data_IF_349196932727
#
_entry.id   IF_349196932727
#
_cell.length_a   1.000
_cell.length_b   1.000
_cell.length_c   1.000
_cell.angle_alpha   90.00
_cell.angle_beta   90.00
_cell.angle_gamma   90.00
#
_symmetry.space_group_name_H-M   'P 1'
#
loop_
_entity.id
_entity.type
_entity.pdbx_description
1 polymer ?
#
# COMPACT_ATOMS: atom_id res chain seq x y z
N UNK A 1 -1.08 -39.85 65.15
CA UNK A 1 -1.93 -40.31 64.29
C UNK A 1 -1.74 -39.92 62.82
N UNK A 2 -0.94 -40.05 62.04
CA UNK A 2 -0.33 -39.91 60.67
C UNK A 2 -0.80 -38.79 59.91
N UNK A 3 0.42 -37.75 60.15
CA UNK A 3 0.61 -36.63 59.17
C UNK A 3 1.50 -36.97 57.86
N UNK A 4 1.64 -38.46 57.65
CA UNK A 4 2.17 -39.25 56.73
C UNK A 4 1.52 -39.58 55.73
N UNK A 5 0.76 -39.09 55.41
CA UNK A 5 -0.19 -39.76 54.21
C UNK A 5 -0.27 -38.07 52.93
N UNK A 6 -0.44 -37.65 53.78
CA UNK A 6 -0.76 -36.17 52.74
C UNK A 6 0.59 -35.65 52.17
N UNK A 7 1.93 -36.53 52.26
CA UNK A 7 3.24 -35.78 51.50
C UNK A 7 3.28 -36.79 50.23
N UNK A 8 2.26 -38.22 50.19
CA UNK A 8 2.70 -38.98 49.16
C UNK A 8 2.31 -38.67 47.64
N UNK A 9 0.88 -38.01 47.76
CA UNK A 9 0.47 -37.81 46.41
C UNK A 9 0.74 -35.91 45.59
N UNK A 10 1.44 -35.35 46.14
CA UNK A 10 1.93 -34.09 45.68
C UNK A 10 2.82 -34.12 45.00
N UNK A 11 3.97 -34.89 44.59
CA UNK A 11 5.53 -35.21 43.57
C UNK A 11 3.95 -35.85 42.23
N UNK A 12 3.10 -36.43 41.79
CA UNK A 12 2.38 -37.10 41.48
C UNK A 12 1.83 -35.74 40.40
N UNK A 13 1.07 -35.14 41.06
CA UNK A 13 0.24 -34.31 40.90
C UNK A 13 0.97 -32.99 39.88
N UNK A 14 2.18 -32.77 40.45
CA UNK A 14 2.79 -31.75 40.00
C UNK A 14 3.71 -32.41 38.63
N UNK A 15 3.99 -33.51 38.44
CA UNK A 15 4.36 -34.22 37.45
C UNK A 15 3.65 -34.43 36.50
N UNK A 16 2.32 -34.41 36.76
CA UNK A 16 1.20 -34.50 35.25
C UNK A 16 0.99 -33.54 34.99
N UNK A 17 0.66 -32.15 36.15
CA UNK A 17 0.56 -30.13 35.40
C UNK A 17 1.99 -30.55 34.47
N UNK A 18 3.29 -30.43 34.92
CA UNK A 18 4.20 -30.51 33.67
C UNK A 18 4.22 -31.16 32.18
N UNK A 19 3.73 -32.61 32.56
CA UNK A 19 3.06 -32.93 31.11
C UNK A 19 1.91 -32.14 30.74
N UNK A 20 1.01 -32.21 30.96
CA UNK A 20 0.02 -31.46 30.44
C UNK A 20 0.45 -29.84 29.70
N UNK A 21 1.46 -28.80 30.00
CA UNK A 21 1.74 -27.86 30.25
C UNK A 21 2.83 -28.15 28.64
N UNK A 22 3.57 -29.01 28.95
CA UNK A 22 4.17 -29.37 27.28
C UNK A 22 3.48 -29.79 26.53
N UNK A 23 2.41 -30.97 26.72
CA UNK A 23 1.62 -31.26 25.37
C UNK A 23 1.04 -30.22 25.04
N UNK A 24 0.07 -29.50 26.28
CA UNK A 24 -0.38 -28.03 25.41
C UNK A 24 0.51 -27.07 24.71
N UNK A 25 1.80 -27.07 25.22
CA UNK A 25 2.53 -26.35 24.07
C UNK A 25 3.09 -26.84 22.39
N UNK A 26 3.22 -27.84 22.55
CA UNK A 26 3.06 -29.13 21.26
C UNK A 26 1.95 -28.81 20.39
N UNK A 27 0.56 -28.27 20.56
CA UNK A 27 -0.39 -27.86 20.09
C UNK A 27 -0.40 -26.77 18.99
N UNK A 28 0.53 -25.89 18.65
CA UNK A 28 1.05 -24.96 18.08
C UNK A 28 1.84 -25.10 17.08
N UNK A 29 2.21 -26.58 16.73
CA UNK A 29 3.28 -26.87 15.76
C UNK A 29 2.36 -27.04 14.35
N UNK A 30 1.82 -26.38 13.95
CA UNK A 30 0.73 -26.41 12.67
C UNK A 30 1.02 -25.25 11.03
N UNK A 31 1.97 -24.85 11.43
CA UNK A 31 2.27 -23.61 10.48
C UNK A 31 3.62 -24.34 9.67
N UNK A 32 3.06 -25.36 8.74
CA UNK A 32 4.03 -25.45 8.01
C UNK A 32 4.39 -24.16 6.75
N UNK A 33 3.41 -23.39 6.39
CA UNK A 33 3.03 -22.28 5.86
C UNK A 33 2.73 -21.37 6.65
N UNK A 34 3.19 -20.15 6.88
CA UNK A 34 2.56 -18.83 7.80
C UNK A 34 2.39 -17.87 6.55
N UNK A 35 1.05 -17.38 6.70
CA UNK A 35 0.44 -16.45 5.72
C UNK A 35 0.01 -15.20 6.75
N UNK A 36 0.64 -14.04 6.02
CA UNK A 36 0.38 -13.03 6.90
C UNK A 36 0.16 -11.34 5.95
N UNK A 37 -1.23 -10.78 5.90
CA UNK A 37 -1.81 -9.80 4.99
C UNK A 37 -1.35 -8.38 6.11
N UNK A 38 -1.44 -7.43 5.39
CA UNK A 38 -0.98 -5.84 6.49
C UNK A 38 -1.03 -5.28 5.11
N UNK A 39 -2.60 -4.10 5.52
CA UNK A 39 -2.82 -2.84 4.56
C UNK A 39 -1.91 -1.73 5.29
N UNK A 40 -1.51 -0.91 4.51
CA UNK A 40 -0.62 -0.20 4.51
C UNK A 40 -1.62 1.30 5.43
N UNK A 41 -2.93 1.55 5.43
CA UNK A 41 -4.01 2.41 6.02
C UNK A 41 -4.75 1.49 6.34
N UNK A 42 -5.76 2.28 7.24
CA UNK A 42 -6.76 1.67 7.53
C UNK A 42 -8.51 2.44 7.28
N UNK A 43 -7.76 3.62 6.20
CA UNK A 43 -8.70 4.32 5.94
C UNK A 43 -7.96 4.81 4.60
N UNK A 44 -9.59 4.71 3.38
CA UNK A 44 -9.13 4.94 1.97
C UNK A 44 -9.71 5.91 1.46
N UNK A 45 -9.34 6.64 0.14
CA UNK A 45 -10.62 7.61 -0.36
C UNK A 45 -11.26 5.82 -1.70
N UNK A 46 -12.14 6.77 -1.80
CA UNK A 46 -13.17 5.73 -2.72
C UNK A 46 -11.96 6.02 -3.96
N UNK A 47 -12.36 5.03 -4.86
CA UNK A 47 -11.36 5.12 -5.96
C UNK A 47 -10.15 4.88 -5.90
N UNK A 48 -9.60 4.91 -4.85
CA UNK A 48 -8.05 4.93 -4.57
C UNK A 48 -7.42 3.70 -4.53
N UNK A 49 -6.27 3.35 -5.26
CA UNK A 49 -5.74 1.92 -5.04
C UNK A 49 -5.87 1.29 -3.37
N UNK A 50 -6.53 -0.10 -3.44
CA UNK A 50 -5.71 -0.56 -1.63
C UNK A 50 -5.23 -1.66 -1.95
N UNK A 51 -3.46 -1.19 -1.77
CA UNK A 51 -2.29 -1.71 -1.58
C UNK A 51 -2.29 -2.99 -0.30
N UNK A 52 -2.68 -3.81 -0.53
CA UNK A 52 -1.99 -5.19 0.45
C UNK A 52 -0.94 -5.80 0.25
N UNK A 53 -0.10 -5.94 1.36
CA UNK A 53 1.34 -6.63 1.39
C UNK A 53 1.29 -8.02 2.14
N UNK A 54 1.04 -8.89 1.35
CA UNK A 54 1.34 -10.44 1.91
C UNK A 54 2.72 -10.62 2.53
N UNK A 55 2.69 -11.26 3.14
CA UNK A 55 4.12 -12.11 3.63
C UNK A 55 3.84 -13.93 3.86
N UNK A 56 4.56 -14.76 2.75
CA UNK A 56 4.36 -15.94 3.25
C UNK A 56 5.90 -16.27 3.42
N UNK A 57 5.52 -16.73 5.02
CA UNK A 57 6.78 -17.32 5.50
C UNK A 57 6.95 -19.40 5.04
N UNK A 58 7.60 -20.05 4.67
CA UNK A 58 8.01 -21.35 4.74
C UNK A 58 8.86 -21.89 5.79
N UNK A 59 7.79 -22.90 6.90
CA UNK A 59 8.48 -23.47 7.92
C UNK A 59 7.99 -24.76 7.55
N UNK A 60 8.24 -25.10 6.69
CA UNK A 60 8.17 -26.83 6.44
C UNK A 60 9.59 -27.69 6.65
N UNK A 61 10.78 -26.82 6.57
CA UNK A 61 11.39 -27.62 6.92
C UNK A 61 12.62 -27.56 4.88
N UNK A 62 11.66 -27.70 4.40
CA UNK A 62 12.54 -28.14 3.18
C UNK A 62 11.51 -26.91 2.04
N UNK A 63 12.21 -27.23 0.71
CA UNK A 63 11.87 -26.71 0.03
C UNK A 63 10.33 -26.30 -1.06
N UNK A 64 9.14 -25.19 -0.90
CA UNK A 64 8.26 -25.37 -1.55
C UNK A 64 8.11 -24.39 -3.06
N UNK A 65 6.99 -25.11 -3.35
CA UNK A 65 6.55 -24.37 -4.60
C UNK A 65 4.90 -24.34 -4.47
N UNK A 66 4.53 -23.45 -4.91
CA UNK A 66 3.14 -22.72 -4.37
C UNK A 66 2.56 -23.03 -6.15
N UNK A 67 1.78 -23.30 -6.36
CA UNK A 67 0.91 -23.70 -8.40
C UNK A 67 -0.03 -24.14 -7.82
N UNK A 68 -1.26 -23.46 -8.94
CA UNK A 68 -2.42 -23.60 -9.01
C UNK A 68 -2.72 -25.71 -9.71
N UNK A 69 -3.28 -26.12 -8.72
CA UNK A 69 -3.45 -27.13 -8.44
C UNK A 69 -5.11 -27.68 -8.17
N UNK A 70 -5.16 -28.91 -8.79
CA UNK A 70 -6.66 -29.31 -8.49
C UNK A 70 -8.20 -28.65 -8.73
N UNK A 71 -8.15 -27.85 -9.86
CA UNK A 71 -8.84 -26.97 -9.91
C UNK A 71 -8.82 -25.86 -8.57
N UNK A 72 -7.69 -25.26 -7.57
CA UNK A 72 -7.62 -24.13 -6.66
C UNK A 72 -6.10 -23.30 -7.27
N UNK A 73 -6.65 -21.98 -7.08
CA UNK A 73 -5.78 -20.97 -7.53
C UNK A 73 -4.43 -21.06 -6.01
N UNK A 74 -3.75 -21.07 -6.00
CA UNK A 74 -2.68 -21.23 -5.36
C UNK A 74 -3.22 -19.48 -4.28
N UNK A 75 -2.74 -18.50 -4.57
CA UNK A 75 -3.15 -17.55 -3.72
C UNK A 75 -4.53 -16.99 -4.15
N UNK A 76 -5.35 -16.50 -3.27
CA UNK A 76 -6.90 -15.85 -3.27
C UNK A 76 -7.33 -14.96 -2.20
N UNK A 77 -8.02 -14.45 -2.42
CA UNK A 77 -8.83 -13.05 -1.25
C UNK A 77 -9.57 -13.69 -1.14
N UNK A 78 -10.25 -13.30 -0.13
CA UNK A 78 -11.92 -13.40 0.76
C UNK A 78 -11.86 -11.75 1.08
N UNK A 79 -12.87 -11.32 0.42
CA UNK A 79 -13.24 -9.85 1.03
C UNK A 79 -14.99 -10.20 1.35
N UNK A 80 -15.10 -9.21 2.42
CA UNK A 80 -16.20 -8.96 2.60
C UNK A 80 -17.20 -7.89 3.45
N UNK A 81 -17.90 -7.28 2.76
CA UNK A 81 -18.25 -6.03 3.41
C UNK A 81 -18.42 -6.15 4.78
N UNK A 82 -19.58 -4.79 5.16
CA UNK A 82 -19.82 -4.36 6.90
C UNK A 82 -20.82 -5.24 7.18
N UNK A 83 -21.68 -5.92 6.96
CA UNK A 83 -22.62 -6.86 7.06
C UNK A 83 -22.45 -7.76 6.65
N UNK A 84 -21.05 -8.51 6.60
CA UNK A 84 -20.17 -9.78 6.12
C UNK A 84 -20.78 -10.81 4.98
N UNK A 85 -21.38 -9.60 4.21
CA UNK A 85 -21.48 -10.27 2.83
C UNK A 85 -20.20 -10.53 1.85
N UNK A 86 -20.51 -11.73 1.19
CA UNK A 86 -18.96 -12.03 0.47
C UNK A 86 -19.07 -10.90 -0.79
N UNK A 87 -17.98 -10.33 -0.95
CA UNK A 87 -17.47 -9.63 -2.35
C UNK A 87 -17.36 -10.87 -3.32
N UNK A 88 -18.08 -10.59 -4.44
CA UNK A 88 -17.17 -11.42 -5.77
C UNK A 88 -16.16 -10.49 -6.69
N UNK A 89 -14.72 -11.22 -6.63
CA UNK A 89 -14.06 -10.61 -7.65
C UNK A 89 -14.57 -10.37 -9.06
N UNK A 90 -13.89 -9.02 -9.33
CA UNK A 90 -14.34 -8.45 -10.69
C UNK A 90 -14.14 -9.45 -12.15
N UNK A 91 -13.03 -10.12 -11.12
CA UNK A 91 -13.01 -11.10 -12.91
C UNK A 91 -12.51 -12.92 -12.23
N UNK A 92 -12.83 -13.44 -12.38
CA UNK A 92 -12.56 -15.10 -12.37
C UNK A 92 -10.89 -15.56 -12.38
N UNK A 93 -10.61 -15.13 -13.58
CA UNK A 93 -8.88 -15.41 -14.12
C UNK A 93 -8.20 -14.17 -13.08
N UNK A 94 -7.60 -14.48 -11.85
CA UNK A 94 -6.79 -13.92 -11.37
C UNK A 94 -5.07 -15.09 -10.91
N UNK A 95 -5.19 -15.98 -12.05
CA UNK A 95 -3.83 -16.87 -12.24
C UNK A 95 -2.60 -15.98 -11.67
N UNK A 96 -2.10 -16.69 -10.70
CA UNK A 96 -0.69 -16.35 -9.94
C UNK A 96 0.12 -17.26 -10.55
N UNK A 97 1.65 -16.72 -11.09
CA UNK A 97 2.46 -17.52 -11.40
C UNK A 97 3.10 -18.24 -10.28
N UNK A 98 3.80 -19.86 -10.22
CA UNK A 98 4.09 -20.44 -9.39
C UNK A 98 5.14 -19.80 -8.64
N UNK A 99 5.01 -19.96 -7.40
CA UNK A 99 6.52 -19.11 -6.34
C UNK A 99 6.87 -20.30 -5.41
N UNK A 100 8.26 -20.49 -5.61
CA UNK A 100 9.16 -21.61 -5.48
C UNK A 100 9.74 -20.46 -3.71
N UNK A 101 9.36 -21.06 -2.77
CA UNK A 101 10.16 -20.11 -1.24
C UNK A 101 11.06 -21.58 -1.25
N UNK A 102 12.25 -21.29 -0.22
CA UNK A 102 12.91 -21.90 -0.16
C UNK A 102 13.01 -21.89 1.86
N UNK A 103 13.12 -23.32 2.32
CA UNK A 103 13.64 -23.40 3.57
C UNK A 103 13.61 -22.42 4.84
N UNK A 104 13.05 -22.41 4.98
CA UNK A 104 13.03 -21.25 6.35
C UNK A 104 13.04 -19.35 5.62
N UNK A 105 12.81 -19.41 4.13
CA UNK A 105 12.64 -18.44 3.79
C UNK A 105 10.87 -17.50 4.02
N UNK A 106 11.40 -16.15 3.84
CA UNK A 106 9.76 -15.49 3.70
C UNK A 106 9.80 -14.52 2.60
N UNK A 107 8.94 -14.44 1.84
CA UNK A 107 8.60 -13.71 0.62
C UNK A 107 7.76 -12.22 0.70
N UNK A 108 7.22 -11.61 0.22
CA UNK A 108 6.72 -10.39 0.68
C UNK A 108 5.85 -10.16 -0.79
N UNK A 109 4.87 -9.96 -1.18
CA UNK A 109 3.88 -9.49 -2.52
C UNK A 109 3.25 -8.13 -2.21
N UNK A 110 3.08 -6.99 -3.51
CA UNK A 110 2.01 -6.41 -2.68
C UNK A 110 1.41 -6.36 -4.31
N UNK A 111 0.01 -6.29 -3.80
CA UNK A 111 -1.21 -6.45 -4.34
C UNK A 111 -2.05 -5.31 -4.30
N UNK A 112 -2.52 -4.77 -5.60
CA UNK A 112 -3.75 -3.94 -5.43
C UNK A 112 -5.04 -4.49 -5.37
N UNK A 113 -5.79 -4.27 -4.54
CA UNK A 113 -7.14 -4.96 -4.31
C UNK A 113 -8.20 -4.37 -5.40
N UNK A 114 -8.10 -2.61 -5.70
CA UNK A 114 -9.09 -2.54 -6.03
C UNK A 114 -9.56 -2.82 -7.78
N UNK A 115 -8.15 -3.64 -8.56
CA UNK A 115 -8.71 -3.92 -9.63
C UNK A 115 -9.25 -5.20 -9.73
N UNK A 116 -9.41 -6.03 -8.23
CA UNK A 116 -9.67 -7.31 -8.56
C UNK A 116 -11.38 -7.46 -7.72
N UNK A 117 -11.26 -6.64 -6.37
CA UNK A 117 -13.02 -6.60 -6.16
C UNK A 117 -13.28 -5.11 -6.34
N UNK A 118 -14.76 -4.93 -6.08
CA UNK A 118 -15.48 -3.78 -6.24
C UNK A 118 -15.12 -3.29 -4.35
N UNK A 119 -14.22 -2.47 -4.74
CA UNK A 119 -14.05 -2.52 -3.09
C UNK A 119 -13.53 -0.80 -3.25
N UNK A 120 -14.73 0.10 -3.68
CA UNK A 120 -14.98 1.55 -3.56
C UNK A 120 -15.76 2.49 -3.64
N UNK A 121 -16.58 1.44 -3.17
CA UNK A 121 -17.77 1.82 -2.36
C UNK A 121 -17.72 2.18 -1.29
N UNK A 122 -18.86 3.42 -0.17
CA UNK A 122 -18.35 3.46 1.14
C UNK A 122 -18.52 2.69 1.98
N UNK A 123 -17.81 2.05 3.06
CA UNK A 123 -18.04 1.10 3.94
C UNK A 123 -17.21 0.57 4.63
N UNK A 124 -16.89 -0.52 5.17
CA UNK A 124 -16.12 -1.20 5.98
C UNK A 124 -16.14 -2.75 5.51
N UNK A 125 -14.90 -2.94 5.31
CA UNK A 125 -14.19 -3.85 4.31
C UNK A 125 -13.36 -4.80 5.26
N UNK A 126 -13.43 -6.55 4.85
CA UNK A 126 -12.89 -7.28 5.97
C UNK A 126 -12.33 -8.01 4.61
N UNK A 127 -11.02 -8.36 5.15
CA UNK A 127 -10.03 -8.99 3.99
C UNK A 127 -9.09 -9.97 4.60
N UNK A 128 -9.01 -11.08 4.16
CA UNK A 128 -8.15 -12.51 4.43
C UNK A 128 -7.84 -12.84 2.98
N UNK A 129 -6.27 -13.29 3.09
CA UNK A 129 -5.57 -14.06 1.93
C UNK A 129 -5.68 -15.59 2.44
N UNK A 130 -5.57 -16.40 1.47
CA UNK A 130 -5.48 -17.65 1.46
C UNK A 130 -4.43 -18.34 0.63
N UNK A 131 -4.03 -19.09 0.73
CA UNK A 131 -2.82 -19.82 0.12
C UNK A 131 -2.72 -20.89 0.27
N UNK A 132 -2.78 -21.81 -1.17
CA UNK A 132 -3.29 -23.44 -1.13
C UNK A 132 -2.11 -23.68 -1.51
N UNK A 133 -2.09 -25.11 -0.65
CA UNK A 133 -0.39 -26.05 -0.97
C UNK A 133 -0.62 -27.48 -1.52
N UNK A 134 -0.59 -27.66 -2.26
CA UNK A 134 -0.67 -28.52 -3.40
C UNK A 134 -0.43 -30.06 -2.70
N UNK A 135 1.15 -29.99 -2.34
CA UNK A 135 1.68 -30.87 -1.15
C UNK A 135 0.86 -31.77 0.06
N UNK A 136 0.04 -30.62 0.48
CA UNK A 136 -1.16 -31.22 1.61
C UNK A 136 -2.40 -30.91 1.34
N UNK A 137 -2.83 -30.49 0.11
CA UNK A 137 -4.57 -30.17 -0.21
C UNK A 137 -4.65 -29.95 0.97
N UNK A 138 -4.31 -28.42 1.26
CA UNK A 138 -5.12 -27.66 2.12
C UNK A 138 -4.95 -25.83 2.26
N UNK A 139 -5.43 -25.37 2.89
CA UNK A 139 -5.32 -23.97 2.82
C UNK A 139 -4.79 -23.56 4.16
N UNK A 140 -3.87 -22.44 3.85
CA UNK A 140 -3.64 -21.59 4.82
C UNK A 140 -3.93 -20.16 4.88
N UNK A 141 -4.51 -19.68 5.76
CA UNK A 141 -5.11 -17.98 6.19
C UNK A 141 -4.12 -17.72 6.62
N UNK A 142 -4.46 -15.67 6.43
CA UNK A 142 -3.88 -14.57 7.26
C UNK A 142 -4.75 -14.49 8.17
N UNK A 143 -4.65 -13.35 9.00
CA UNK A 143 -5.57 -12.77 9.71
C UNK A 143 -6.16 -11.82 8.92
N UNK A 144 -6.90 -11.29 9.79
CA UNK A 144 -8.30 -10.91 8.93
C UNK A 144 -7.68 -8.93 8.89
N UNK A 145 -7.58 -8.58 7.86
CA UNK A 145 -7.23 -6.96 7.74
C UNK A 145 -8.83 -6.07 7.42
N UNK A 146 -8.53 -5.13 8.47
CA UNK A 146 -9.96 -4.02 7.91
C UNK A 146 -9.33 -2.63 7.91
N UNK A 147 -10.05 -2.30 6.49
CA UNK A 147 -10.09 -0.92 6.37
C UNK A 147 -11.27 -0.25 5.96
N UNK A 148 -11.34 0.97 6.01
CA UNK A 148 -12.51 1.59 5.68
C UNK A 148 -12.35 2.57 4.32
N UNK A 149 -13.55 2.95 3.48
CA UNK A 149 -13.76 3.24 2.20
C UNK A 149 -14.24 4.48 2.35
N UNK A 150 -13.97 5.67 2.57
CA UNK A 150 -14.52 7.01 2.35
C UNK A 150 -14.51 8.10 1.18
N UNK A 151 -15.67 9.40 1.29
CA UNK A 151 -15.21 10.12 0.51
C UNK A 151 -14.31 11.08 0.98
N UNK A 152 -13.88 12.01 0.15
CA UNK A 152 -13.31 13.45 0.25
C UNK A 152 -14.31 14.08 -0.50
N UNK A 153 -13.77 15.35 0.40
CA UNK A 153 -14.55 16.56 0.09
C UNK A 153 -14.37 17.54 -0.61
N UNK A 154 -14.68 17.87 -1.81
CA UNK A 154 -14.32 18.75 -2.89
C UNK A 154 -13.67 19.99 -2.79
N UNK A 155 -12.82 20.53 -3.16
CA UNK A 155 -12.47 22.10 -2.84
C UNK A 155 -11.94 22.77 -3.87
N UNK A 156 -11.48 22.24 -5.22
CA UNK A 156 -11.79 22.93 -6.48
C UNK A 156 -11.97 21.66 -7.13
N UNK A 157 -12.83 22.08 -8.88
CA UNK A 157 -12.73 20.85 -9.69
C UNK A 157 -13.26 21.95 -10.97
N UNK A 158 -12.07 21.00 -12.17
CA UNK A 158 -12.38 22.29 -13.38
C UNK A 158 -12.69 20.89 -14.60
N UNK A 159 -13.61 21.54 -15.21
CA UNK A 159 -13.58 20.23 -16.61
C UNK A 159 -13.13 20.94 -18.17
N UNK A 160 -12.34 19.73 -18.36
CA UNK A 160 -11.32 20.23 -19.57
C UNK A 160 -12.10 19.33 -20.51
N UNK A 161 -12.07 19.66 -22.06
CA UNK A 161 -11.57 18.15 -23.11
C UNK A 161 -10.80 17.35 -23.28
N UNK A 162 -10.59 16.77 -24.12
CA UNK A 162 -9.40 16.07 -24.47
C UNK A 162 -9.32 16.53 -25.74
N UNK A 163 -8.04 16.96 -25.86
CA UNK A 163 -7.31 17.65 -26.93
C UNK A 163 -7.30 16.03 -28.41
N UNK A 164 -7.47 17.32 -29.41
CA UNK A 164 -7.63 16.20 -30.72
C UNK A 164 -5.87 15.55 -30.45
N UNK A 165 -5.83 14.33 -31.34
CA UNK A 165 -4.72 13.39 -31.30
C UNK A 165 -4.32 12.54 -30.08
N UNK A 166 -5.23 12.44 -28.97
CA UNK A 166 -5.39 11.70 -28.25
C UNK A 166 -6.61 10.90 -27.95
N UNK A 167 -6.27 9.52 -27.42
CA UNK A 167 -7.58 8.66 -27.49
C UNK A 167 -8.41 9.18 -26.62
N UNK A 168 -9.66 9.25 -26.86
CA UNK A 168 -11.07 9.80 -26.76
C UNK A 168 -11.47 11.23 -26.75
N UNK A 169 -11.18 11.47 -28.67
CA UNK A 169 -11.53 12.80 -28.25
C UNK A 169 -13.15 13.70 -28.73
N UNK A 170 -13.18 14.72 -27.64
CA UNK A 170 -14.57 14.83 -27.52
C UNK A 170 -15.46 14.56 -26.59
N UNK A 171 -14.56 13.46 -26.04
CA UNK A 171 -14.78 13.34 -24.17
C UNK A 171 -14.16 14.52 -23.13
N UNK A 172 -14.99 14.77 -22.32
CA UNK A 172 -14.40 15.71 -21.41
C UNK A 172 -13.63 14.55 -19.61
N UNK A 173 -12.81 15.20 -19.52
CA UNK A 173 -12.14 14.95 -18.04
C UNK A 173 -12.42 15.92 -17.35
N UNK A 174 -12.76 15.77 -15.59
CA UNK A 174 -12.98 16.66 -14.44
C UNK A 174 -12.09 16.42 -13.74
N UNK A 175 -11.21 17.08 -13.75
CA UNK A 175 -10.21 17.04 -12.59
C UNK A 175 -10.60 17.33 -10.84
N UNK A 176 -10.46 17.23 -10.27
CA UNK A 176 -11.08 17.57 -8.55
C UNK A 176 -9.84 17.51 -7.51
N UNK A 177 -9.54 18.70 -7.19
CA UNK A 177 -8.78 18.52 -5.71
C UNK A 177 -9.87 17.97 -4.76
N UNK A 178 -9.17 16.93 -3.68
CA UNK A 178 -10.41 16.45 -2.48
C UNK A 178 -9.30 16.75 -1.62
N UNK A 179 -9.91 17.24 -0.24
CA UNK A 179 -9.20 17.00 1.54
C UNK A 179 -9.86 16.33 1.96
N UNK A 180 -9.19 15.02 2.61
CA UNK A 180 -9.32 14.33 3.69
C UNK A 180 -8.79 14.53 5.01
N UNK A 181 -9.69 14.84 5.93
CA UNK A 181 -8.86 14.81 7.66
C UNK A 181 -8.60 13.80 8.16
N UNK A 182 -7.21 13.03 8.61
CA UNK A 182 -6.59 11.57 8.89
C UNK A 182 -6.57 12.68 11.07
N UNK A 183 -6.93 10.88 11.13
CA UNK A 183 -6.64 11.69 12.94
C UNK A 183 -4.99 12.46 12.93
N UNK A 184 -3.84 12.60 12.49
CA UNK A 184 -2.85 12.81 12.66
C UNK A 184 -2.25 14.22 11.86
N UNK A 185 -2.97 13.84 10.25
CA UNK A 185 -2.70 15.07 9.08
C UNK A 185 -4.22 15.39 8.20
N UNK A 186 -3.47 16.18 7.90
CA UNK A 186 -4.95 16.61 6.33
C UNK A 186 -4.00 16.31 5.21
N UNK A 187 -4.78 15.24 4.23
CA UNK A 187 -4.17 15.01 2.80
C UNK A 187 -5.23 15.60 2.08
N UNK A 188 -4.48 16.39 0.45
CA UNK A 188 -4.96 16.95 -0.43
C UNK A 188 -4.83 15.20 -1.46
N UNK A 189 -6.18 15.31 -2.00
CA UNK A 189 -6.37 14.32 -3.27
C UNK A 189 -6.23 15.09 -4.61
N UNK A 190 -6.23 14.67 -5.71
CA UNK A 190 -6.63 14.64 -7.09
C UNK A 190 -7.34 13.46 -6.99
N UNK A 191 -8.41 13.75 -7.84
CA UNK A 191 -9.11 12.86 -8.80
C UNK A 191 -9.74 12.93 -10.03
N UNK A 192 -9.35 12.25 -11.09
CA UNK A 192 -10.05 12.17 -12.43
C UNK A 192 -11.05 11.15 -12.87
N UNK A 193 -11.86 12.26 -13.32
CA UNK A 193 -13.20 11.07 -14.03
C UNK A 193 -13.51 11.80 -14.87
N UNK A 194 -14.66 11.13 -15.82
CA UNK A 194 -15.59 11.21 -16.53
C UNK A 194 -17.06 11.86 -15.22
N UNK A 195 -17.41 12.65 -15.40
CA UNK A 195 -18.78 13.03 -14.53
C UNK A 195 -20.11 12.76 -14.99
N UNK A 196 -20.24 12.73 -16.61
CA UNK A 196 -20.90 12.04 -17.28
C UNK A 196 -21.66 10.99 -17.39
N UNK A 197 -20.03 10.08 -17.91
CA UNK A 197 -20.49 8.40 -17.18
C UNK A 197 -20.33 7.61 -16.55
N UNK A 198 -19.45 8.57 -15.35
CA UNK A 198 -19.27 7.99 -13.81
C UNK A 198 -18.20 7.51 -13.74
N UNK A 199 -17.12 7.28 -15.29
CA UNK A 199 -15.81 6.34 -14.91
C UNK A 199 -14.42 7.49 -14.21
N UNK A 200 -14.00 7.05 -13.46
CA UNK A 200 -13.57 7.18 -12.37
C UNK A 200 -12.09 6.96 -12.97
N UNK A 201 -10.66 7.70 -12.99
CA UNK A 201 -9.75 7.16 -13.90
C UNK A 201 -8.85 7.18 -12.97
N UNK A 202 -8.36 7.89 -12.43
CA UNK A 202 -7.44 8.01 -11.25
C UNK A 202 -8.06 8.60 -9.64
N UNK A 203 -7.78 8.32 -8.78
CA UNK A 203 -7.51 8.71 -7.21
C UNK A 203 -6.68 8.25 -6.31
N UNK A 204 -5.62 9.49 -6.15
CA UNK A 204 -4.51 9.33 -5.49
C UNK A 204 -3.91 10.64 -4.20
N UNK A 205 -3.18 10.36 -3.26
CA UNK A 205 -2.94 11.35 -2.70
C UNK A 205 -1.57 12.20 -2.95
N UNK A 206 -1.83 13.52 -3.24
CA UNK A 206 -0.78 14.50 -3.54
C UNK A 206 0.15 14.72 -2.17
N UNK A 207 -0.64 14.46 -1.00
CA UNK A 207 0.23 14.35 -0.27
C UNK A 207 -0.40 15.28 0.91
N UNK A 208 0.76 15.39 2.02
CA UNK A 208 0.12 16.45 3.26
C UNK A 208 -0.29 17.78 3.11
N UNK A 209 -1.44 18.50 3.62
CA UNK A 209 -1.77 19.92 3.24
C UNK A 209 -2.03 20.63 4.43
N UNK A 210 -1.73 21.80 5.22
CA UNK A 210 -1.82 22.51 5.61
C UNK A 210 -3.30 23.40 5.35
N UNK A 211 -3.87 23.14 6.37
CA UNK A 211 -5.42 23.85 5.89
C UNK A 211 -5.88 25.03 5.44
N UNK A 212 -4.44 26.21 6.35
CA UNK A 212 -4.86 27.34 6.16
C UNK A 212 -4.52 27.86 4.79
N UNK A 213 -3.94 27.57 3.90
CA UNK A 213 -3.25 27.94 3.23
C UNK A 213 -4.30 27.06 1.62
N UNK A 214 -5.00 27.46 0.66
CA UNK A 214 -5.66 26.62 -0.01
C UNK A 214 -4.74 26.61 -1.21
N UNK A 215 -4.76 25.54 -1.99
CA UNK A 215 -3.84 24.71 -2.75
C UNK A 215 -4.04 25.76 -4.13
N UNK A 216 -3.03 26.32 -4.81
CA UNK A 216 -3.19 26.43 -6.83
C UNK A 216 -3.52 25.68 -7.30
N UNK A 217 -4.30 25.54 -7.99
CA UNK A 217 -4.61 24.78 -9.42
C UNK A 217 -4.83 25.70 -10.77
N UNK A 218 -4.44 25.21 -11.14
CA UNK A 218 -4.20 25.50 -12.73
C UNK A 218 -3.73 24.86 -13.92
N UNK A 219 -4.35 24.91 -14.95
CA UNK A 219 -4.79 24.48 -16.11
C UNK A 219 -3.73 24.73 -17.59
N UNK A 220 -2.92 24.34 -18.21
CA UNK A 220 -1.92 24.48 -19.29
C UNK A 220 -2.92 24.28 -20.51
N UNK A 221 -2.23 24.64 -21.82
CA UNK A 221 -2.50 24.39 -23.13
C UNK A 221 -2.79 23.17 -23.51
N UNK A 222 -2.21 22.05 -22.54
CA UNK A 222 -2.28 20.66 -23.40
C UNK A 222 -3.87 19.86 -22.25
N UNK A 223 -4.31 20.57 -21.54
CA UNK A 223 -4.97 20.48 -20.25
C UNK A 223 -4.84 19.22 -19.32
N UNK A 224 -3.03 19.89 -18.66
CA UNK A 224 -3.12 19.25 -17.91
C UNK A 224 -2.90 19.75 -16.43
N UNK A 225 -3.15 19.35 -15.42
CA UNK A 225 -3.88 19.77 -14.15
C UNK A 225 -2.36 20.33 -13.68
N UNK A 226 -1.88 21.46 -13.04
CA UNK A 226 -0.68 22.04 -12.37
C UNK A 226 -1.09 22.36 -10.62
N UNK A 227 -0.54 21.85 -9.73
CA UNK A 227 -1.06 21.48 -8.01
C UNK A 227 -0.14 22.33 -7.57
N UNK A 228 -0.21 23.11 -6.81
CA UNK A 228 0.98 23.80 -5.82
C UNK A 228 0.44 23.77 -4.61
N UNK A 229 0.66 23.11 -3.64
CA UNK A 229 0.15 23.30 -2.17
C UNK A 229 1.57 23.48 -0.91
N UNK A 230 1.14 23.82 0.39
CA UNK A 230 1.96 24.21 1.78
C UNK A 230 1.66 22.87 1.92
N UNK A 231 3.16 21.77 2.10
CA UNK A 231 2.65 20.60 2.38
C UNK A 231 3.49 20.44 3.68
N UNK A 232 3.98 21.63 4.64
CA UNK A 232 4.61 21.59 5.87
C UNK A 232 5.00 23.11 5.91
N UNK A 233 5.21 23.71 6.82
CA UNK A 233 5.45 25.24 7.07
C UNK A 233 7.30 25.11 6.22
N UNK A 234 6.96 26.17 5.31
CA UNK A 234 7.66 26.70 4.54
C UNK A 234 8.10 25.47 3.02
N UNK A 235 7.66 24.39 3.45
CA UNK A 235 7.52 23.30 2.50
C UNK A 235 6.70 23.06 1.22
N UNK A 236 6.95 23.52 -0.17
CA UNK A 236 5.41 23.07 -0.90
C UNK A 236 5.83 21.67 -1.83
N UNK A 237 4.86 21.58 -2.04
CA UNK A 237 4.70 20.47 -3.06
C UNK A 237 3.76 20.58 -4.52
N UNK A 238 4.93 20.44 -5.43
CA UNK A 238 3.97 20.66 -7.10
C UNK A 238 4.18 19.29 -7.31
N UNK A 239 2.78 19.20 -8.38
CA UNK A 239 2.62 18.08 -8.59
C UNK A 239 2.14 18.49 -10.36
N UNK A 240 2.08 17.80 -11.50
CA UNK A 240 1.10 17.81 -12.55
C UNK A 240 0.92 16.45 -13.11
N UNK A 241 -0.38 16.41 -13.77
CA UNK A 241 -1.40 15.71 -13.93
C UNK A 241 -1.71 15.48 -15.28
N UNK A 242 -1.74 14.39 -15.80
CA UNK A 242 -2.08 14.19 -17.17
C UNK A 242 -3.65 13.48 -17.10
N UNK A 243 -4.46 13.83 -18.24
CA UNK A 243 -5.87 13.42 -18.41
C UNK A 243 -6.64 12.15 -18.30
N UNK A 244 -5.77 11.09 -17.61
CA UNK A 244 -6.30 9.98 -17.06
C UNK A 244 -5.37 9.67 -15.73
N UNK A 245 -5.10 10.94 -14.91
CA UNK A 245 -4.29 11.00 -13.34
C UNK A 245 -3.48 10.45 -13.79
N UNK A 246 -2.30 10.30 -14.69
CA UNK A 246 -0.94 10.22 -14.32
C UNK A 246 -0.31 11.12 -13.77
N UNK A 247 0.25 10.85 -12.52
CA UNK A 247 1.31 11.89 -12.45
C UNK A 247 2.40 11.94 -13.48
N UNK A 248 2.67 12.93 -14.02
CA UNK A 248 3.52 13.39 -15.01
C UNK A 248 4.73 14.17 -14.73
N UNK A 249 4.85 14.66 -13.94
CA UNK A 249 5.88 15.13 -12.69
C UNK A 249 5.48 15.90 -11.06
N UNK A 250 6.82 15.48 -10.37
CA UNK A 250 6.24 16.29 -8.94
C UNK A 250 7.07 16.78 -8.65
N UNK A 251 7.51 17.98 -7.41
CA UNK A 251 9.09 18.06 -7.33
C UNK A 251 8.51 19.21 -5.60
N UNK A 252 9.39 19.18 -4.65
CA UNK A 252 8.98 20.52 -3.67
C UNK A 252 9.61 20.97 -3.63
N UNK A 253 9.49 22.47 -3.42
CA UNK A 253 10.09 23.46 -3.71
C UNK A 253 10.16 24.02 -1.88
N UNK A 254 11.47 25.51 -1.38
CA UNK A 254 11.56 25.54 -0.22
C UNK A 254 11.02 27.31 -0.16
N UNK A 255 9.90 27.64 0.43
CA UNK A 255 9.70 29.07 0.41
C UNK A 255 11.48 29.56 1.45
N UNK A 256 11.94 30.40 0.30
CA UNK A 256 13.21 31.48 0.81
C UNK A 256 12.83 32.81 0.99
N UNK A 257 13.18 33.70 0.58
CA UNK A 257 13.03 34.91 0.02
C UNK A 257 11.59 35.29 -0.62
N UNK A 258 11.47 34.02 -1.97
CA UNK A 258 9.92 34.33 -2.14
C UNK A 258 9.14 33.00 -2.28
N UNK A 259 7.91 33.10 -1.86
CA UNK A 259 7.08 32.42 -1.95
C UNK A 259 6.50 31.26 -3.09
N UNK A 260 6.45 30.11 -3.41
CA UNK A 260 6.46 29.84 -4.79
C UNK A 260 4.87 29.64 -5.14
N UNK A 261 4.51 30.36 -6.30
CA UNK A 261 3.59 30.47 -6.98
C UNK A 261 3.34 29.69 -7.97
N UNK A 262 2.17 29.62 -8.65
CA UNK A 262 2.04 29.36 -9.76
C UNK A 262 1.69 30.53 -11.17
N UNK A 263 2.39 30.16 -11.87
CA UNK A 263 2.09 31.14 -13.54
C UNK A 263 1.93 30.90 -14.44
N UNK A 264 1.17 31.45 -15.29
CA UNK A 264 0.94 31.61 -16.68
C UNK A 264 2.14 31.72 -17.41
N UNK A 265 2.57 31.47 -18.31
CA UNK A 265 3.42 31.81 -19.31
C UNK A 265 2.83 32.55 -21.16
N UNK A 266 3.10 33.41 -21.05
CA UNK A 266 2.38 33.67 -22.81
C UNK A 266 2.01 32.92 -23.91
N UNK A 267 2.97 31.64 -23.51
CA UNK A 267 2.30 30.77 -24.55
C UNK A 267 1.20 29.83 -23.59
N UNK A 268 0.63 29.96 -22.77
CA UNK A 268 -0.16 29.13 -22.13
C UNK A 268 0.45 27.87 -21.08
N UNK A 269 1.84 27.87 -20.62
CA UNK A 269 2.17 26.83 -20.31
C UNK A 269 2.32 27.44 -19.11
N UNK A 270 1.88 26.94 -17.58
CA UNK A 270 1.98 26.89 -16.34
C UNK A 270 3.36 26.48 -15.83
N UNK A 271 3.77 27.39 -14.76
CA UNK A 271 5.11 26.84 -14.41
C UNK A 271 5.22 27.69 -12.75
N UNK A 272 6.00 27.28 -11.75
CA UNK A 272 6.40 27.37 -10.42
C UNK A 272 7.29 28.31 -10.27
N UNK A 273 7.11 29.82 -9.92
CA UNK A 273 7.45 31.28 -9.86
C UNK A 273 8.10 30.90 -7.84
N UNK A 274 9.18 31.28 -7.87
CA UNK A 274 9.34 31.60 -6.37
C UNK A 274 9.96 30.42 -5.32
N UNK A 275 10.47 30.45 -4.01
CA UNK A 275 11.16 29.56 -3.58
C UNK A 275 12.52 28.91 -4.28
N UNK A 276 12.51 27.48 -3.76
CA UNK A 276 14.18 27.12 -4.42
C UNK A 276 13.27 25.53 -4.35
N UNK A 277 13.83 24.78 -5.63
CA UNK A 277 13.59 23.56 -5.85
C UNK A 277 14.68 22.56 -5.00
N UNK A 278 14.22 21.92 -4.20
CA UNK A 278 14.68 20.74 -3.26
C UNK A 278 15.18 19.73 -4.28
N UNK A 279 16.43 19.93 -4.85
CA UNK A 279 16.84 18.95 -5.90
C UNK A 279 16.56 17.22 -4.42
N UNK A 280 15.69 16.27 -5.27
CA UNK A 280 15.79 15.33 -4.75
C UNK A 280 16.57 14.54 -3.82
N UNK A 281 16.77 14.23 -2.71
CA UNK A 281 18.05 13.94 -2.09
C UNK A 281 18.21 12.03 -2.94
N UNK A 282 19.40 12.25 -4.12
CA UNK A 282 19.74 11.56 -4.10
C UNK A 282 19.93 10.12 -2.69
N UNK A 283 19.09 9.16 -3.28
CA UNK A 283 19.69 8.38 -2.15
C UNK A 283 21.42 7.50 -2.41
N UNK A 284 22.29 8.58 -2.13
CA UNK A 284 23.62 7.92 -1.91
C UNK A 284 23.09 7.09 -0.66
N UNK A 285 23.17 5.53 -0.90
CA UNK A 285 24.12 4.54 -0.86
C UNK A 285 25.57 4.78 -0.81
N UNK A 286 25.51 5.60 0.53
CA UNK A 286 27.36 5.76 0.75
C UNK A 286 26.87 4.12 1.83
N UNK A 287 27.68 3.19 0.93
CA UNK A 287 27.98 2.11 1.89
C UNK A 287 29.02 2.79 2.75
N UNK A 288 28.78 3.07 3.93
CA UNK A 288 29.41 3.60 5.35
C UNK A 288 30.00 2.34 5.60
N UNK A 289 31.66 2.05 5.54
CA UNK A 289 31.90 0.53 5.45
C UNK A 289 31.72 0.22 6.90
N UNK A 290 31.11 -1.12 7.13
CA UNK A 290 30.76 -1.48 8.16
C UNK A 290 31.83 -1.64 9.19
N UNK A 291 31.79 -1.41 10.23
CA UNK A 291 33.00 -1.81 11.23
C UNK A 291 33.65 -3.20 11.72
N UNK A 292 33.17 -3.92 10.54
CA UNK A 292 33.31 -5.60 10.76
C UNK A 292 34.00 -5.36 9.09
N UNK A 293 34.03 -4.75 8.47
CA UNK A 293 35.50 -4.78 7.18
C UNK A 293 37.03 -4.76 7.73
N UNK A 294 37.41 -5.84 7.45
CA UNK A 294 38.87 -6.47 7.59
C UNK A 294 39.67 -5.63 7.22
N UNK A 295 40.62 -4.49 6.80
CA UNK A 295 42.07 -3.98 6.36
C UNK A 295 41.99 -4.59 5.12
N UNK A 296 42.09 -3.54 3.89
CA UNK A 296 42.88 -4.70 2.68
C UNK A 296 44.66 -5.27 3.30
N UNK A 297 44.72 -6.07 3.12
CA UNK A 297 45.74 -6.82 2.91
C UNK A 297 46.90 -6.01 2.21
N UNK A 298 47.84 -5.97 3.53
CA UNK A 298 49.23 -5.28 2.98
C UNK A 298 49.47 -6.37 1.88
N UNK A 299 50.52 -5.27 0.95
CA UNK A 299 50.77 -6.13 -0.67
C UNK A 299 52.16 -7.06 -0.36
N UNK A 300 51.63 -8.55 -1.34
CA UNK A 300 53.05 -9.17 -0.66
C UNK A 300 54.22 -8.42 -1.25
N UNK A 301 55.22 -8.52 -1.16
CA UNK A 301 56.40 -8.07 -1.23
C UNK A 301 57.10 -10.06 -2.21
N UNK A 302 56.89 -9.53 -3.39
CA UNK A 302 57.49 -10.51 -4.23
C UNK A 302 59.40 -10.68 -3.90
N UNK A 303 59.89 -11.34 -3.54
CA UNK A 303 61.52 -12.22 -3.52
C UNK A 303 61.36 -13.10 -2.72
#
# INVERSE_FOLDING_TARGET
>A
MSIAIIRMLWPKLARGLLYACVLLFAAAAGGQIQVDLKLQRLQYIAYEPVVATLGITNLAGRDIELHDADGQSWLGFEVTGSEGQPIAPLSAESAQPPLKIEAGQRVTRQIDLAPLYPVHDFGAYHVRTHVYFADLGKFFYSGTGVFEVTDARPIWQQTVGIPTGVAGPGEVRTYSLLTNRFPDHTSLYVRVQDKDTGVVYATYSLGRTIAFEQPQAEIDRANQLHVLHCAAPRAWSYSRIGLNGELLAHSTFMETKSRPRLVHAANGEVAVRGGTIEAAAQKSRSTAPKLSARPPGLPKDDR
#
